data_IF_680637561546
#
_entry.id   IF_680637561546
#
_cell.length_a   1.000
_cell.length_b   1.000
_cell.length_c   1.000
_cell.angle_alpha   90.00
_cell.angle_beta   90.00
_cell.angle_gamma   90.00
#
_symmetry.space_group_name_H-M   'P 1'
#
loop_
_entity.id
_entity.type
_entity.pdbx_description
1 polymer ?
#
# COMPACT_ATOMS: atom_id res chain seq x y z
N UNK A 1 0.17 22.71 -17.19
CA UNK A 1 -0.04 21.27 -18.21
C UNK A 1 -0.67 20.31 -17.33
N UNK A 2 -1.71 19.65 -18.08
CA UNK A 2 -2.47 18.65 -17.40
C UNK A 2 -1.89 17.25 -17.33
N UNK A 3 -1.82 16.98 -15.82
CA UNK A 3 -1.39 15.98 -15.71
C UNK A 3 -1.85 14.68 -16.15
N UNK A 4 -1.29 13.76 -16.52
CA UNK A 4 -1.90 12.14 -16.95
C UNK A 4 -1.88 11.37 -16.23
N UNK A 5 -2.30 10.48 -15.43
CA UNK A 5 -2.06 9.36 -14.99
C UNK A 5 -2.86 7.89 -15.56
N UNK A 6 -2.01 6.75 -15.07
CA UNK A 6 -2.59 5.85 -15.71
C UNK A 6 -3.79 5.18 -15.05
N UNK A 7 -5.03 4.91 -14.88
CA UNK A 7 -5.92 4.35 -14.28
C UNK A 7 -6.34 3.05 -14.64
N UNK A 8 -6.11 1.78 -13.90
CA UNK A 8 -6.17 0.23 -13.76
C UNK A 8 -7.31 0.28 -13.03
N UNK A 9 -8.45 -0.26 -13.56
CA UNK A 9 -9.57 -0.59 -12.84
C UNK A 9 -9.88 -1.86 -12.12
N UNK A 10 -9.17 -2.54 -12.52
CA UNK A 10 -8.77 -3.96 -12.10
C UNK A 10 -9.85 -4.93 -11.85
N UNK A 11 -9.87 -5.82 -11.14
CA UNK A 11 -10.99 -7.18 -10.72
C UNK A 11 -11.96 -6.68 -9.51
N UNK A 12 -13.02 -7.73 -9.87
CA UNK A 12 -13.80 -7.61 -8.51
C UNK A 12 -14.54 -6.54 -8.38
N UNK A 13 -14.78 -6.41 -7.12
CA UNK A 13 -14.91 -4.64 -6.64
C UNK A 13 -13.68 -3.08 -7.31
N UNK A 14 -13.42 -3.54 -8.07
CA UNK A 14 -12.38 -2.68 -8.56
C UNK A 14 -12.87 -1.36 -9.62
N UNK A 15 -13.67 -1.93 -10.51
CA UNK A 15 -14.51 -1.35 -11.43
C UNK A 15 -15.40 0.00 -10.18
N UNK A 16 -16.16 -0.61 -9.54
CA UNK A 16 -17.17 0.18 -9.13
C UNK A 16 -16.15 1.44 -7.82
N UNK A 17 -15.40 0.82 -7.44
CA UNK A 17 -14.72 1.69 -6.05
C UNK A 17 -13.59 2.67 -6.89
N UNK A 18 -13.31 2.04 -8.35
CA UNK A 18 -12.49 3.15 -8.99
C UNK A 18 -13.66 4.21 -9.69
N UNK A 19 -14.84 3.79 -10.08
CA UNK A 19 -15.54 4.92 -10.78
C UNK A 19 -15.58 5.66 -9.40
N UNK A 20 -15.76 5.35 -8.46
CA UNK A 20 -16.47 6.06 -6.90
C UNK A 20 -15.30 7.11 -6.98
N UNK A 21 -13.93 6.16 -7.17
CA UNK A 21 -12.61 7.41 -6.70
C UNK A 21 -12.98 8.46 -7.96
N UNK A 22 -12.72 8.19 -8.92
CA UNK A 22 -12.47 9.32 -9.93
C UNK A 22 -13.89 10.23 -9.69
N UNK A 23 -14.65 9.92 -9.21
CA UNK A 23 -16.07 10.98 -9.33
C UNK A 23 -15.28 12.07 -8.09
N UNK A 24 -15.29 11.39 -6.99
CA UNK A 24 -14.10 12.56 -6.00
C UNK A 24 -13.43 13.42 -6.46
N UNK A 25 -12.16 12.76 -7.25
CA UNK A 25 -11.03 13.37 -7.43
C UNK A 25 -11.65 14.47 -8.77
N UNK A 26 -12.31 14.41 -9.57
CA UNK A 26 -13.55 15.12 -10.03
C UNK A 26 -13.89 16.45 -9.67
N UNK A 27 -14.57 15.88 -8.35
CA UNK A 27 -15.37 16.87 -7.74
C UNK A 27 -14.57 18.02 -6.64
N UNK A 28 -13.13 17.46 -6.50
CA UNK A 28 -11.87 18.18 -6.10
C UNK A 28 -10.92 18.76 -6.59
N UNK A 29 -11.63 18.98 -8.32
CA UNK A 29 -10.83 19.82 -9.33
C UNK A 29 -9.40 19.49 -9.30
N UNK A 30 -8.76 18.32 -8.99
CA UNK A 30 -7.73 18.01 -9.33
C UNK A 30 -6.58 18.45 -10.46
N UNK A 31 -7.61 18.68 -11.93
CA UNK A 31 -6.80 18.79 -13.23
C UNK A 31 -6.07 17.59 -13.43
N UNK A 32 -6.55 16.50 -13.04
CA UNK A 32 -5.89 15.48 -13.51
C UNK A 32 -6.13 14.79 -14.98
N UNK A 33 -5.65 14.07 -15.75
CA UNK A 33 -6.56 13.29 -16.81
C UNK A 33 -5.93 12.23 -16.48
N UNK A 34 -7.18 10.90 -17.02
CA UNK A 34 -6.98 9.33 -16.79
C UNK A 34 -6.81 9.07 -18.09
N UNK A 35 -5.72 7.99 -18.43
CA UNK A 35 -5.71 7.15 -19.27
C UNK A 35 -6.05 5.59 -18.68
N UNK A 36 -7.05 5.03 -19.53
CA UNK A 36 -7.27 3.85 -18.68
C UNK A 36 -6.42 2.51 -19.07
N UNK A 37 -6.22 1.83 -18.43
CA UNK A 37 -5.29 0.53 -18.80
C UNK A 37 -5.71 -0.42 -18.18
N UNK A 38 -5.71 -1.74 -18.98
CA UNK A 38 -6.41 -3.52 -18.67
C UNK A 38 -5.14 -4.01 -17.67
N UNK A 39 -4.93 -4.57 -16.58
CA UNK A 39 -4.72 -5.65 -15.74
C UNK A 39 -5.93 -6.56 -15.23
N UNK A 40 -4.94 -8.03 -14.66
CA UNK A 40 -5.90 -8.72 -14.00
C UNK A 40 -6.61 -9.74 -15.22
N UNK A 41 -7.66 -10.28 -14.64
CA UNK A 41 -8.47 -11.15 -15.30
C UNK A 41 -9.09 -10.54 -16.27
N UNK A 42 -9.51 -9.45 -16.42
CA UNK A 42 -10.02 -8.33 -17.14
C UNK A 42 -8.73 -8.49 -18.71
N UNK A 43 -8.02 -7.92 -18.06
CA UNK A 43 -6.55 -8.37 -19.32
C UNK A 43 -6.73 -8.99 -20.32
N UNK A 44 -6.67 -10.48 -19.15
CA UNK A 44 -6.39 -11.70 -19.41
C UNK A 44 -7.69 -12.50 -20.25
N UNK A 45 -8.94 -11.94 -20.43
CA UNK A 45 -9.93 -12.18 -21.10
C UNK A 45 -9.65 -11.62 -22.67
N UNK A 46 -9.35 -10.35 -22.27
CA UNK A 46 -9.49 -9.20 -23.73
C UNK A 46 -8.39 -9.18 -24.77
N UNK A 47 -6.87 -9.70 -24.15
CA UNK A 47 -5.82 -9.56 -24.50
C UNK A 47 -5.15 -10.87 -24.79
N UNK A 48 -5.47 -11.72 -23.45
CA UNK A 48 -4.72 -12.97 -23.46
C UNK A 48 -3.45 -13.08 -22.52
N UNK A 49 -3.12 -11.86 -21.77
CA UNK A 49 -2.45 -11.40 -21.04
C UNK A 49 -3.10 -10.66 -19.97
N UNK A 50 -2.60 -11.35 -18.81
CA UNK A 50 -2.54 -10.95 -17.11
C UNK A 50 -1.98 -9.08 -17.32
N UNK A 51 -0.95 -9.03 -17.55
CA UNK A 51 -0.04 -7.20 -17.38
C UNK A 51 0.08 -7.23 -18.90
N UNK A 52 -0.54 -6.90 -19.86
CA UNK A 52 -0.29 -6.34 -21.48
C UNK A 52 0.87 -5.24 -21.26
N UNK A 53 1.71 -5.41 -22.81
CA UNK A 53 2.40 -3.92 -22.63
C UNK A 53 1.92 -2.89 -22.75
N UNK A 54 0.86 -2.78 -23.62
CA UNK A 54 0.40 -1.34 -23.53
C UNK A 54 0.33 -0.77 -22.28
N UNK A 55 -0.15 -1.57 -21.11
CA UNK A 55 -0.18 -1.11 -19.73
C UNK A 55 1.15 -0.75 -18.75
N UNK A 56 2.28 -1.54 -19.44
CA UNK A 56 3.67 -1.13 -19.36
C UNK A 56 3.92 0.34 -19.32
N UNK A 57 3.51 0.31 -20.66
CA UNK A 57 3.79 1.56 -21.54
C UNK A 57 3.24 2.75 -21.11
N UNK A 58 1.84 2.56 -20.70
CA UNK A 58 1.46 3.66 -19.95
C UNK A 58 1.84 3.96 -18.64
N UNK A 59 2.01 3.04 -17.82
CA UNK A 59 2.37 3.77 -16.52
C UNK A 59 4.04 4.14 -16.96
N UNK A 60 4.91 3.55 -17.93
CA UNK A 60 6.18 4.34 -17.91
C UNK A 60 5.61 6.30 -18.47
N UNK A 61 5.17 6.06 -19.80
CA UNK A 61 4.83 7.66 -19.96
C UNK A 61 4.60 7.90 -19.16
N UNK A 62 3.34 7.91 -18.13
CA UNK A 62 2.84 9.02 -17.01
C UNK A 62 3.66 8.94 -16.19
N UNK A 63 4.23 7.94 -15.27
CA UNK A 63 5.02 8.26 -14.14
C UNK A 63 4.42 7.78 -13.16
N UNK A 64 3.04 7.92 -13.13
CA UNK A 64 1.89 7.66 -11.72
C UNK A 64 1.05 6.89 -12.64
N UNK A 65 0.36 6.01 -11.59
CA UNK A 65 -1.12 4.99 -11.90
C UNK A 65 -1.46 5.21 -10.61
N UNK A 66 -2.70 4.62 -10.52
CA UNK A 66 -4.03 4.65 -9.63
C UNK A 66 -4.07 3.13 -10.21
N UNK A 67 -4.44 2.46 -8.89
CA UNK A 67 -4.65 0.82 -9.37
C UNK A 67 -5.15 0.36 -7.90
N UNK A 68 -6.73 -0.55 -8.98
CA UNK A 68 -7.57 -1.27 -8.09
C UNK A 68 -6.88 -2.60 -7.57
N UNK A 69 -7.87 -3.34 -6.95
CA UNK A 69 -6.71 -4.88 -6.71
C UNK A 69 -7.20 -5.42 -8.13
N UNK A 70 -6.19 -6.19 -8.15
CA UNK A 70 -6.08 -7.55 -9.41
C UNK A 70 -6.13 -8.97 -8.74
N UNK A 71 -6.79 -9.88 -9.82
CA UNK A 71 -6.78 -11.24 -9.40
C UNK A 71 -5.58 -11.88 -10.13
N UNK A 72 -5.02 -12.59 -10.00
CA UNK A 72 -3.72 -13.49 -10.50
C UNK A 72 -4.60 -14.85 -9.96
N UNK A 73 -5.01 -15.74 -10.99
CA UNK A 73 -5.53 -17.27 -10.88
C UNK A 73 -4.63 -18.10 -9.91
N UNK A 74 -5.15 -18.54 -9.20
CA UNK A 74 -4.46 -19.64 -8.38
C UNK A 74 -4.26 -21.17 -9.66
N UNK A 75 -2.64 -21.56 -9.62
CA UNK A 75 -2.36 -22.51 -10.02
C UNK A 75 -0.96 -22.21 -10.69
N UNK A 76 -0.50 -23.64 -11.16
CA UNK A 76 0.41 -23.21 -12.06
C UNK A 76 0.98 -22.57 -13.14
N UNK A 77 2.01 -21.71 -13.47
CA UNK A 77 1.94 -20.76 -14.21
C UNK A 77 1.85 -19.34 -14.15
N UNK A 78 1.28 -18.87 -13.37
CA UNK A 78 0.64 -17.31 -13.50
C UNK A 78 1.90 -17.12 -11.95
N UNK A 79 2.49 -15.81 -12.45
CA UNK A 79 3.19 -15.17 -11.19
C UNK A 79 2.22 -13.94 -10.72
N UNK A 80 2.32 -13.71 -9.18
CA UNK A 80 1.85 -12.56 -8.91
C UNK A 80 1.81 -10.94 -9.86
N UNK A 81 0.91 -10.47 -10.23
CA UNK A 81 0.76 -9.43 -11.35
C UNK A 81 1.43 -8.68 -10.57
N UNK A 82 1.18 -7.98 -9.01
CA UNK A 82 1.23 -7.00 -7.98
C UNK A 82 3.34 -7.36 -8.02
N UNK A 83 3.96 -8.55 -7.91
CA UNK A 83 4.87 -8.78 -7.77
C UNK A 83 5.40 -8.07 -9.43
N UNK A 84 4.93 -8.94 -10.39
CA UNK A 84 5.40 -8.40 -11.73
C UNK A 84 5.48 -6.71 -11.95
N UNK A 85 4.79 -5.86 -11.44
CA UNK A 85 4.86 -4.76 -11.64
C UNK A 85 5.28 -3.83 -10.35
N UNK A 86 5.95 -4.38 -9.34
CA UNK A 86 7.10 -4.23 -8.31
C UNK A 86 8.62 -4.26 -8.99
N UNK A 87 8.75 -5.59 -9.58
CA UNK A 87 10.02 -5.76 -10.34
C UNK A 87 10.02 -4.93 -11.84
N UNK A 88 8.87 -4.30 -12.36
CA UNK A 88 9.38 -4.19 -14.23
C UNK A 88 9.77 -2.58 -13.95
N UNK A 89 8.74 -1.95 -12.57
CA UNK A 89 9.56 -0.75 -12.43
C UNK A 89 10.10 -0.57 -11.22
N UNK A 90 10.97 -1.58 -10.92
CA UNK A 90 11.93 -1.01 -9.74
C UNK A 90 11.19 -0.27 -8.92
N UNK A 91 9.73 -0.80 -7.93
CA UNK A 91 9.04 -0.19 -6.76
C UNK A 91 9.64 -0.64 -5.28
N UNK A 92 10.45 -0.15 -4.85
CA UNK A 92 11.06 -0.69 -4.00
C UNK A 92 10.81 -0.26 -2.58
N UNK A 93 10.00 1.02 -2.77
CA UNK A 93 9.57 1.18 -1.18
C UNK A 93 7.83 0.89 -1.53
N UNK A 94 7.45 0.29 -0.53
CA UNK A 94 5.72 -0.04 -0.19
C UNK A 94 5.46 0.71 0.43
N UNK A 95 4.82 1.90 0.84
CA UNK A 95 4.37 2.59 1.72
C UNK A 95 2.96 2.62 2.32
N UNK A 96 2.57 1.97 3.36
CA UNK A 96 1.37 1.71 3.98
C UNK A 96 1.16 1.94 5.18
N UNK A 97 0.38 3.45 5.54
CA UNK A 97 -0.51 4.21 6.34
C UNK A 97 -1.19 3.56 6.98
N UNK A 98 -1.40 3.37 8.05
CA UNK A 98 -2.43 2.79 9.77
C UNK A 98 -2.78 3.83 10.14
N UNK A 99 -4.09 4.61 10.13
CA UNK A 99 -4.35 5.93 11.48
C UNK A 99 -5.41 5.46 11.43
N UNK A 100 -5.82 5.54 12.54
CA UNK A 100 -7.18 5.43 13.35
C UNK A 100 -8.61 6.25 12.57
N UNK A 101 -9.37 5.96 11.92
CA UNK A 101 -10.64 6.71 11.90
C UNK A 101 -11.86 7.00 13.19
N UNK A 102 -12.71 7.81 12.73
CA UNK A 102 -13.84 7.84 13.57
C UNK A 102 -14.65 6.58 12.96
N UNK A 103 -15.78 6.08 14.21
CA UNK A 103 -16.63 5.52 13.60
C UNK A 103 -16.40 4.31 12.83
N UNK A 104 -15.23 3.45 13.18
CA UNK A 104 -14.73 2.27 12.28
C UNK A 104 -15.14 0.98 13.57
N UNK A 105 -14.93 -0.23 12.71
CA UNK A 105 -14.78 -1.27 13.91
C UNK A 105 -13.45 -0.97 14.50
N UNK A 106 -13.03 -0.75 14.99
CA UNK A 106 -11.49 -0.62 15.80
C UNK A 106 -11.38 -0.97 16.82
N UNK A 107 -10.38 -1.51 17.18
CA UNK A 107 -10.19 -1.62 18.42
C UNK A 107 -9.17 -0.36 19.15
N UNK A 108 -8.57 0.35 18.27
CA UNK A 108 -8.05 1.85 18.72
C UNK A 108 -9.04 2.77 18.09
N UNK A 109 -9.94 3.57 17.96
CA UNK A 109 -10.76 4.34 17.80
C UNK A 109 -10.14 5.31 17.69
N UNK A 110 -9.00 6.07 18.47
CA UNK A 110 -7.89 6.80 18.40
C UNK A 110 -6.78 6.38 18.54
N UNK A 111 -5.64 7.40 18.39
CA UNK A 111 -4.22 6.73 19.00
C UNK A 111 -3.38 6.50 17.87
N UNK A 112 -4.00 5.19 16.60
CA UNK A 112 -2.87 4.83 15.89
C UNK A 112 -3.10 6.02 14.84
N UNK A 113 -1.59 6.45 14.59
CA UNK A 113 -0.89 7.23 13.31
C UNK A 113 0.37 6.39 12.89
N UNK A 114 0.61 5.75 12.44
CA UNK A 114 2.26 4.97 12.01
C UNK A 114 2.24 4.64 10.47
N UNK A 115 3.59 4.78 9.72
CA UNK A 115 3.63 4.13 8.46
C UNK A 115 4.40 2.96 8.57
N UNK A 116 4.17 1.61 7.46
CA UNK A 116 4.81 0.98 7.38
C UNK A 116 5.79 1.20 5.97
N UNK A 117 7.29 1.00 6.11
CA UNK A 117 7.70 1.56 4.86
C UNK A 117 8.38 0.08 4.67
N UNK A 118 8.03 -0.73 3.95
CA UNK A 118 8.50 -2.36 3.49
C UNK A 118 9.06 -2.12 2.38
N UNK A 119 10.74 -2.57 1.98
CA UNK A 119 11.43 -3.13 1.48
C UNK A 119 10.10 -4.01 0.44
N UNK A 120 10.05 -3.94 -1.25
CA UNK A 120 9.76 -4.69 -1.77
C UNK A 120 10.00 -5.21 -3.02
N UNK A 121 10.94 -5.48 -2.96
CA UNK A 121 12.05 -6.18 -4.38
C UNK A 121 13.07 -6.98 -4.07
N UNK A 122 13.25 -7.47 -3.07
CA UNK A 122 14.26 -8.27 -2.28
C UNK A 122 13.26 -9.18 -1.43
N UNK A 123 13.94 -10.00 -0.69
CA UNK A 123 13.79 -11.34 0.32
C UNK A 123 13.10 -12.55 -0.48
N UNK A 124 12.00 -13.11 0.53
CA UNK A 124 11.65 -14.51 0.08
C UNK A 124 10.79 -14.20 -1.46
N UNK A 125 10.17 -12.87 -1.74
CA UNK A 125 9.21 -12.63 -2.62
C UNK A 125 9.84 -12.76 -3.96
N UNK A 126 11.41 -12.60 -4.15
CA UNK A 126 11.99 -12.87 -5.28
C UNK A 126 11.94 -14.17 -6.27
N UNK A 127 11.57 -14.91 -5.13
CA UNK A 127 11.34 -16.58 -5.91
C UNK A 127 12.64 -17.22 -6.25
N UNK A 128 14.13 -16.95 -5.66
CA UNK A 128 15.02 -17.61 -6.31
C UNK A 128 15.31 -18.87 -4.97
N UNK A 129 15.91 -19.84 -5.46
CA UNK A 129 15.99 -21.07 -5.07
C UNK A 129 15.04 -21.72 -4.64
N UNK A 130 14.27 -21.66 -5.23
CA UNK A 130 12.58 -22.50 -4.75
C UNK A 130 12.98 -23.53 -5.30
N UNK A 131 12.55 -24.91 -4.53
CA UNK A 131 12.72 -26.22 -4.76
C UNK A 131 12.48 -26.93 -3.72
N UNK A 132 11.30 -28.42 -4.16
CA UNK A 132 10.88 -29.72 -3.77
C UNK A 132 11.79 -30.63 -4.18
N UNK A 133 12.39 -31.20 -2.86
CA UNK A 133 13.23 -32.70 -3.18
C UNK A 133 12.24 -33.61 -3.93
N UNK A 134 12.39 -34.24 -4.45
CA UNK A 134 12.26 -35.29 -6.07
C UNK A 134 11.04 -36.06 -4.66
N UNK A 135 11.62 -36.81 -3.62
CA UNK A 135 10.35 -37.79 -2.52
C UNK A 135 9.53 -36.52 -1.97
N UNK A 136 9.52 -35.19 -2.41
CA UNK A 136 8.31 -34.26 -1.42
C UNK A 136 8.67 -33.94 -0.06
N UNK A 137 9.47 -34.39 0.21
CA UNK A 137 9.95 -34.10 1.76
C UNK A 137 10.29 -33.17 2.42
N UNK A 138 11.02 -32.37 1.48
CA UNK A 138 12.33 -31.14 1.93
C UNK A 138 11.59 -30.21 0.84
N UNK A 139 11.45 -28.95 1.53
CA UNK A 139 11.43 -27.21 0.28
C UNK A 139 12.44 -26.25 0.75
N UNK A 140 12.55 -25.64 -0.13
CA UNK A 140 13.53 -24.62 0.16
C UNK A 140 13.79 -23.39 -0.82
N UNK A 141 14.32 -22.23 0.09
CA UNK A 141 14.01 -20.66 -0.78
C UNK A 141 15.16 -20.23 -0.13
N UNK A 142 15.39 -19.54 -1.16
CA UNK A 142 16.73 -18.48 -0.38
C UNK A 142 16.16 -16.73 -0.26
N UNK A 143 16.31 -16.79 1.11
CA UNK A 143 16.08 -15.25 0.83
C UNK A 143 17.61 -14.24 0.44
N UNK A 144 16.90 -13.03 0.00
CA UNK A 144 18.19 -12.43 -0.26
C UNK A 144 18.01 -10.94 -0.15
N UNK A 145 18.68 -10.19 0.27
CA UNK A 145 18.74 -9.25 1.42
C UNK A 145 20.39 -8.79 0.48
N UNK A 146 20.33 -7.28 -0.26
CA UNK A 146 21.14 -6.80 -0.24
C UNK A 146 21.51 -5.34 -0.03
N UNK A 147 23.25 -4.84 0.52
CA UNK A 147 23.30 -3.54 0.75
C UNK A 147 22.42 -2.39 0.47
N UNK A 148 22.59 -2.76 -1.13
CA UNK A 148 22.30 -1.43 -2.14
C UNK A 148 20.32 -1.49 -1.78
N UNK A 149 19.35 -2.93 -1.32
CA UNK A 149 18.12 -2.84 -0.81
C UNK A 149 17.67 -2.28 0.24
N UNK A 150 18.78 -2.25 1.22
CA UNK A 150 18.56 -2.33 2.36
C UNK A 150 18.89 -0.44 2.51
N UNK A 151 20.23 0.74 2.04
CA UNK A 151 20.09 1.25 1.92
C UNK A 151 18.88 2.16 1.83
N UNK A 152 18.40 1.85 0.41
CA UNK A 152 17.69 2.76 -0.64
C UNK A 152 16.38 2.75 0.37
N UNK A 153 15.49 1.18 1.24
CA UNK A 153 14.41 1.69 2.14
C UNK A 153 14.65 2.33 2.99
N UNK A 154 15.94 1.71 4.01
CA UNK A 154 16.35 2.57 5.21
C UNK A 154 16.18 4.32 4.84
N UNK A 155 16.95 4.63 3.60
CA UNK A 155 17.07 6.36 3.89
C UNK A 155 15.74 6.61 3.20
N UNK A 156 14.92 6.06 2.44
CA UNK A 156 13.49 6.69 2.45
C UNK A 156 12.81 7.17 3.01
N UNK A 157 12.86 5.60 4.29
CA UNK A 157 11.95 5.96 5.66
C UNK A 157 12.60 7.44 6.37
N UNK A 158 13.60 7.62 6.69
CA UNK A 158 14.27 8.78 7.37
C UNK A 158 13.91 9.94 6.16
N UNK A 159 13.76 10.03 5.08
CA UNK A 159 13.35 11.11 4.59
C UNK A 159 11.65 11.22 4.08
N UNK A 160 11.17 9.91 4.49
CA UNK A 160 10.28 10.22 4.22
C UNK A 160 9.60 10.31 6.39
N UNK A 161 9.69 10.77 7.21
CA UNK A 161 10.24 10.93 8.38
C UNK A 161 10.03 12.87 8.81
N UNK A 162 11.45 13.26 7.71
CA UNK A 162 11.45 14.64 7.74
C UNK A 162 10.46 15.20 6.72
N UNK A 163 10.26 14.56 5.29
CA UNK A 163 8.95 15.44 4.73
C UNK A 163 7.71 15.24 5.66
N UNK A 164 7.28 14.58 6.38
CA UNK A 164 6.05 14.74 6.88
C UNK A 164 6.08 14.86 8.25
N UNK A 165 7.31 15.50 8.99
CA UNK A 165 7.27 16.30 10.49
C UNK A 165 7.32 15.01 11.01
N UNK A 166 7.49 13.63 10.67
CA UNK A 166 7.42 12.42 12.10
C UNK A 166 8.95 12.42 12.57
N UNK A 167 9.22 12.06 14.13
CA UNK A 167 10.20 12.00 14.39
C UNK A 167 10.86 10.82 15.23
N UNK A 168 10.48 10.12 14.36
CA UNK A 168 10.73 8.27 14.97
C UNK A 168 10.94 7.28 13.89
N UNK A 169 11.95 6.70 13.64
CA UNK A 169 11.90 5.46 12.67
C UNK A 169 12.13 4.64 13.52
N UNK A 170 11.60 3.14 13.66
CA UNK A 170 12.02 1.74 14.04
C UNK A 170 12.30 0.72 12.98
N UNK A 171 13.41 0.54 12.99
CA UNK A 171 13.95 -0.52 12.47
C UNK A 171 13.47 -1.76 12.92
N UNK A 172 12.86 -2.75 12.22
CA UNK A 172 12.52 -4.03 12.73
C UNK A 172 12.96 -5.44 11.76
N UNK A 173 13.32 -6.67 12.47
CA UNK A 173 15.09 -7.52 12.11
C UNK A 173 14.27 -8.41 12.65
N UNK A 174 14.77 -9.26 12.53
CA UNK A 174 15.20 -11.20 13.27
C UNK A 174 16.74 -11.39 13.19
N UNK A 175 17.79 -10.62 13.33
CA UNK A 175 18.76 -10.45 13.04
C UNK A 175 19.36 -11.59 14.76
N UNK A 176 18.72 -11.39 15.52
CA UNK A 176 19.21 -12.38 16.78
C UNK A 176 18.76 -14.57 15.89
N UNK A 177 18.09 -14.21 15.04
CA UNK A 177 18.25 -15.68 14.42
C UNK A 177 18.82 -15.86 13.09
N UNK A 178 18.12 -15.11 12.40
CA UNK A 178 18.93 -14.32 10.37
C UNK A 178 19.73 -13.46 10.35
N UNK A 179 20.94 -14.21 11.03
CA UNK A 179 22.15 -13.69 11.45
C UNK A 179 22.87 -12.89 9.92
N UNK A 180 22.69 -13.64 8.73
CA UNK A 180 23.15 -13.03 7.57
C UNK A 180 22.43 -12.13 7.17
N UNK A 181 21.19 -12.33 6.75
CA UNK A 181 20.13 -11.78 6.01
C UNK A 181 19.66 -10.27 6.73
N UNK A 182 18.96 -10.57 8.03
CA UNK A 182 18.60 -9.49 9.34
C UNK A 182 20.04 -8.72 9.66
N UNK A 183 20.58 -9.51 9.69
CA UNK A 183 22.25 -8.77 10.23
C UNK A 183 22.72 -8.04 9.15
N UNK A 184 22.79 -8.01 7.90
CA UNK A 184 22.63 -7.28 6.87
C UNK A 184 22.17 -6.15 7.09
N UNK A 185 20.70 -6.26 6.77
CA UNK A 185 19.75 -4.89 7.17
C UNK A 185 19.95 -4.51 8.30
N UNK A 186 20.27 -4.79 9.42
CA UNK A 186 20.54 -4.09 10.77
C UNK A 186 21.33 -3.10 10.75
N UNK A 187 22.65 -3.67 9.98
CA UNK A 187 24.18 -2.88 9.85
C UNK A 187 23.59 -1.73 9.14
N UNK A 188 23.35 -1.72 7.71
CA UNK A 188 23.22 -0.90 6.72
C UNK A 188 21.89 -0.20 7.69
N UNK A 189 20.92 -0.49 8.29
CA UNK A 189 20.15 0.70 8.90
C UNK A 189 20.87 1.68 10.07
N UNK A 190 21.40 0.98 10.51
CA UNK A 190 22.50 1.63 11.76
C UNK A 190 23.41 3.16 10.84
N UNK A 191 24.12 2.32 9.97
CA UNK A 191 24.93 3.36 9.34
C UNK A 191 24.52 4.32 8.54
N UNK A 192 22.85 4.35 7.82
CA UNK A 192 21.85 5.22 7.77
C UNK A 192 21.43 6.09 8.59
N UNK A 193 21.06 5.75 9.66
CA UNK A 193 20.46 6.20 10.95
C UNK A 193 21.56 7.63 11.51
N UNK A 194 22.89 7.00 11.20
CA UNK A 194 24.18 8.09 12.01
C UNK A 194 23.67 9.50 10.95
N UNK A 195 23.35 9.13 9.84
CA UNK A 195 23.30 10.34 8.76
C UNK A 195 21.83 11.23 8.96
N UNK A 196 21.46 10.74 10.12
CA UNK A 196 19.86 11.54 10.49
C UNK A 196 19.94 11.63 11.57
N UNK A 197 20.92 12.38 12.44
CA UNK A 197 20.60 12.77 13.73
C UNK A 197 19.31 13.52 14.94
N UNK A 198 18.68 14.17 13.47
CA UNK A 198 17.56 14.43 13.78
C UNK A 198 16.28 14.17 14.01
N UNK A 199 16.67 12.38 13.62
CA UNK A 199 15.31 11.82 13.53
C UNK A 199 15.54 10.29 14.87
N UNK A 200 14.86 10.66 15.93
CA UNK A 200 15.31 8.82 16.63
C UNK A 200 15.18 7.70 15.87
N UNK A 201 15.71 7.04 16.14
CA UNK A 201 16.20 5.74 15.46
C UNK A 201 16.15 4.48 16.58
N UNK A 202 15.44 3.50 16.53
CA UNK A 202 15.04 2.69 17.47
C UNK A 202 15.16 1.30 17.02
N UNK A 203 15.68 0.49 17.14
CA UNK A 203 15.55 -1.34 16.67
C UNK A 203 14.54 -2.03 17.65
N UNK A 204 13.47 -3.31 16.53
CA UNK A 204 13.02 -4.03 17.31
C UNK A 204 13.02 -5.10 16.93
N UNK A 205 12.67 -6.25 17.34
CA UNK A 205 12.77 -7.70 16.87
C UNK A 205 11.35 -7.93 16.17
N UNK A 206 10.85 -8.82 15.20
CA UNK A 206 9.61 -8.55 14.77
C UNK A 206 8.43 -9.33 15.21
N UNK A 207 8.88 -10.29 16.38
CA UNK A 207 8.23 -10.40 17.02
C UNK A 207 7.82 -9.99 18.21
N UNK A 208 8.60 -9.28 18.95
CA UNK A 208 8.33 -8.26 19.71
C UNK A 208 7.68 -7.14 18.86
N UNK A 209 7.91 -6.80 17.76
CA UNK A 209 7.15 -5.30 17.22
C UNK A 209 5.66 -5.91 17.31
N UNK A 210 5.57 -7.20 16.70
CA UNK A 210 3.89 -7.32 16.54
C UNK A 210 3.03 -7.18 17.78
N UNK A 211 4.09 -8.16 18.93
CA UNK A 211 2.98 -7.68 20.59
C UNK A 211 3.00 -5.90 20.79
N UNK A 212 3.84 -5.55 20.79
CA UNK A 212 3.95 -4.34 21.11
C UNK A 212 3.42 -3.23 20.03
N UNK A 213 2.85 -3.48 18.90
CA UNK A 213 1.44 -2.62 18.08
C UNK A 213 0.28 -3.18 18.31
N UNK A 214 0.26 -4.33 19.25
CA UNK A 214 -1.41 -5.06 19.48
C UNK A 214 -1.48 -4.30 21.24
N UNK A 215 -0.36 -4.26 21.62
CA UNK A 215 -0.70 -2.80 23.38
C UNK A 215 -0.15 -1.70 23.05
N UNK A 216 0.24 -1.23 22.48
CA UNK A 216 0.79 0.42 22.37
C UNK A 216 1.12 0.92 21.01
N UNK A 217 0.13 0.30 20.35
CA UNK A 217 0.43 1.32 18.81
C UNK A 217 0.77 2.43 18.75
N UNK A 218 0.63 3.50 19.52
CA UNK A 218 1.31 5.09 19.67
C UNK A 218 2.41 5.16 19.67
N UNK A 219 3.27 3.93 20.34
CA UNK A 219 4.50 4.45 20.52
C UNK A 219 5.23 4.25 18.78
N UNK A 220 4.69 4.03 18.16
CA UNK A 220 5.46 4.05 16.72
C UNK A 220 4.81 4.81 15.60
N UNK A 221 5.94 5.45 15.13
CA UNK A 221 5.75 6.89 14.22
C UNK A 221 6.13 6.24 12.84
N UNK A 222 7.18 5.70 12.42
CA UNK A 222 7.48 4.91 11.01
C UNK A 222 8.25 3.49 11.33
N UNK A 223 7.71 2.68 10.94
CA UNK A 223 8.45 1.22 10.49
C UNK A 223 9.06 0.87 9.19
N UNK A 224 10.36 1.01 9.76
CA UNK A 224 11.22 0.17 8.24
C UNK A 224 11.64 -1.31 8.02
N UNK A 225 11.12 -1.54 7.71
CA UNK A 225 11.48 -3.59 7.49
C UNK A 225 12.01 -3.91 6.10
N UNK A 226 12.50 -4.90 5.85
CA UNK A 226 12.32 -6.13 5.04
C UNK A 226 10.66 -6.56 4.33
N UNK A 227 11.20 -7.13 3.27
CA UNK A 227 9.92 -7.02 2.34
C UNK A 227 8.68 -8.35 3.49
N UNK A 228 8.91 -9.45 3.53
CA UNK A 228 7.96 -10.74 4.19
C UNK A 228 7.71 -10.01 5.59
N UNK A 229 8.43 -9.54 6.45
CA UNK A 229 8.35 -8.40 7.66
C UNK A 229 7.13 -7.24 7.56
N UNK A 230 7.57 -6.65 6.25
CA UNK A 230 6.76 -5.59 5.88
C UNK A 230 4.91 -6.05 5.49
N UNK A 231 5.27 -6.78 5.22
CA UNK A 231 3.70 -7.68 4.33
C UNK A 231 3.16 -7.93 5.60
N UNK A 232 3.60 -8.85 6.45
CA UNK A 232 2.74 -9.34 8.13
C UNK A 232 2.66 -7.81 8.80
N UNK A 233 3.66 -6.94 9.02
CA UNK A 233 2.82 -5.99 9.80
C UNK A 233 2.29 -5.01 9.39
N UNK A 234 2.32 -4.42 8.16
CA UNK A 234 1.42 -4.06 7.46
C UNK A 234 -0.36 -3.93 7.26
N UNK A 235 -0.49 -5.78 7.41
CA UNK A 235 -1.72 -5.96 7.87
C UNK A 235 -2.31 -6.17 9.22
N UNK A 236 -1.58 -6.22 9.93
CA UNK A 236 -1.50 -6.36 11.46
C UNK A 236 -1.66 -5.25 11.62
N UNK A 237 -1.22 -3.84 11.06
CA UNK A 237 -1.82 -2.93 11.65
C UNK A 237 -3.01 -2.15 11.24
N UNK A 238 -3.22 -2.49 9.39
CA UNK A 238 -4.65 -2.10 9.38
C UNK A 238 -5.90 -2.93 10.05
N UNK A 239 -5.52 -3.67 10.57
CA UNK A 239 -6.27 -4.85 11.03
C UNK A 239 -6.50 -3.88 12.75
N UNK A 240 -5.69 -3.30 13.27
CA UNK A 240 -5.75 -2.10 14.39
C UNK A 240 -6.68 -1.18 14.55
N UNK A 241 -6.58 -0.60 12.90
CA UNK A 241 -7.30 0.45 12.61
C UNK A 241 -8.50 0.36 11.96
N UNK A 242 -9.33 -1.03 11.79
CA UNK A 242 -10.77 -1.41 11.03
C UNK A 242 -10.77 -2.23 10.10
N UNK A 243 -9.40 -2.50 9.24
CA UNK A 243 -9.33 -3.43 8.50
C UNK A 243 -8.79 -2.82 7.39
N UNK A 244 -8.80 -3.80 6.01
CA UNK A 244 -8.04 -3.40 4.78
C UNK A 244 -8.98 -2.46 4.43
N UNK A 245 -10.17 -2.42 3.80
CA UNK A 245 -11.11 -1.35 3.90
C UNK A 245 -10.80 -0.07 3.94
N UNK A 246 -9.68 0.68 4.86
CA UNK A 246 -9.29 1.54 5.40
C UNK A 246 -7.48 1.89 5.14
N UNK A 247 -6.92 0.63 4.22
CA UNK A 247 -5.85 0.59 4.25
C UNK A 247 -5.42 0.91 2.67
N UNK A 248 -4.95 2.29 2.82
CA UNK A 248 -4.23 2.55 0.90
C UNK A 248 -2.39 1.92 1.12
N UNK A 249 -2.10 1.64 -0.05
CA UNK A 249 -0.73 1.52 0.02
C UNK A 249 -0.19 2.07 -1.22
N UNK A 250 1.01 2.70 -1.29
CA UNK A 250 1.95 3.57 -2.21
C UNK A 250 3.40 2.39 -2.79
N UNK A 251 3.22 2.14 -4.08
CA UNK A 251 4.32 1.19 -4.08
C UNK A 251 5.47 2.57 -5.24
N UNK A 252 6.32 2.83 -4.74
CA UNK A 252 7.20 4.07 -4.83
C UNK A 252 8.89 3.22 -5.98
N UNK A 253 9.22 3.70 -6.96
CA UNK A 253 9.94 3.83 -7.52
C UNK A 253 10.74 5.31 -8.13
N UNK A 254 12.08 4.88 -8.51
CA UNK A 254 12.77 6.22 -9.25
C UNK A 254 12.08 7.14 -9.85
N UNK A 255 11.54 5.91 -11.08
CA UNK A 255 10.93 6.35 -12.78
C UNK A 255 9.51 6.23 -12.42
N UNK A 256 8.84 5.82 -11.40
CA UNK A 256 7.65 5.33 -11.86
C UNK A 256 6.80 5.21 -9.89
N UNK A 257 5.28 5.22 -9.65
CA UNK A 257 4.94 5.47 -8.71
C UNK A 257 3.34 4.54 -9.16
N UNK A 258 3.06 3.62 -8.33
CA UNK A 258 1.71 3.15 -8.00
C UNK A 258 0.97 3.25 -6.65
N UNK A 259 -0.49 3.84 -6.85
CA UNK A 259 -0.94 4.03 -5.55
C UNK A 259 -2.04 2.87 -6.01
N UNK A 260 -2.78 2.53 -4.77
CA UNK A 260 -3.85 1.39 -4.51
C UNK A 260 -4.62 1.42 -3.36
N UNK A 261 -5.76 0.38 -3.57
CA UNK A 261 -6.08 -0.30 -2.47
C UNK A 261 -5.38 -1.66 -1.94
N UNK A 262 -4.76 -1.77 -0.80
CA UNK A 262 -3.95 -2.58 -0.49
C UNK A 262 -5.39 -4.41 -0.18
N UNK A 263 -6.56 -4.15 -0.36
CA UNK A 263 -6.97 -5.05 -0.15
C UNK A 263 -7.71 -5.98 -1.23
N UNK A 264 -7.78 -6.93 -1.49
CA UNK A 264 -8.08 -7.92 -2.32
C UNK A 264 -9.35 -7.35 -3.42
N UNK A 265 -9.81 -8.51 -4.44
CA UNK A 265 -10.99 -8.09 -5.43
C UNK A 265 -12.16 -8.69 -5.29
N UNK A 266 -12.33 -9.14 -3.46
CA UNK A 266 -13.20 -9.46 -3.26
C UNK A 266 -14.74 -10.16 -4.04
N UNK A 267 -14.28 -10.93 -4.90
CA UNK A 267 -15.06 -11.38 -6.03
C UNK A 267 -16.76 -11.70 -5.72
N UNK A 268 -17.63 -12.23 -4.31
CA UNK A 268 -18.18 -12.50 -3.87
C UNK A 268 -19.21 -11.22 -3.66
N UNK A 269 -18.63 -10.24 -3.62
CA UNK A 269 -19.42 -8.71 -3.62
C UNK A 269 -18.99 -8.06 -4.65
N UNK A 270 -18.79 -8.26 -5.77
CA UNK A 270 -18.47 -7.35 -7.14
C UNK A 270 -19.74 -7.14 -7.80
N UNK A 271 -19.84 -6.40 -8.17
CA UNK A 271 -21.08 -5.79 -9.05
C UNK A 271 -21.97 -5.46 -7.96
N UNK A 272 -22.32 -5.12 -6.85
CA UNK A 272 -23.02 -5.13 -6.12
C UNK A 272 -23.60 -3.90 -5.12
N UNK A 273 -22.08 -2.76 -5.67
CA UNK A 273 -22.25 -1.82 -5.42
C UNK A 273 -22.30 -1.44 -4.00
N UNK A 274 -21.51 -2.35 -3.02
CA UNK A 274 -21.51 -2.27 -1.61
C UNK A 274 -20.42 -2.16 -0.78
N UNK A 275 -18.89 -1.99 -2.27
CA UNK A 275 -17.80 -2.23 -1.43
C UNK A 275 -17.32 -0.64 -0.97
N UNK A 276 -16.83 -0.66 -0.13
CA UNK A 276 -16.59 0.72 0.11
C UNK A 276 -14.67 1.41 -0.27
N UNK A 277 -15.42 2.65 -0.63
CA UNK A 277 -14.11 3.19 -1.58
C UNK A 277 -12.86 3.62 -1.27
N UNK A 278 -13.00 3.83 0.72
CA UNK A 278 -12.31 4.77 1.59
C UNK A 278 -10.36 3.96 1.03
N UNK A 279 -10.15 2.61 1.11
CA UNK A 279 -9.07 2.54 0.81
C UNK A 279 -8.21 3.20 -0.47
N UNK A 280 -8.99 3.02 -1.74
CA UNK A 280 -8.85 3.86 -2.75
C UNK A 280 -8.74 4.87 -2.70
N UNK A 281 -9.77 5.77 -2.28
CA UNK A 281 -9.79 7.49 -2.14
C UNK A 281 -8.29 7.59 -1.33
N UNK A 282 -8.25 7.13 0.17
CA UNK A 282 -6.64 7.35 0.90
C UNK A 282 -5.35 6.62 0.12
N UNK A 283 -5.26 5.81 -1.20
CA UNK A 283 -4.45 6.08 -2.22
C UNK A 283 -4.03 7.22 -3.14
N UNK A 284 -5.13 6.94 -3.63
CA UNK A 284 -5.58 8.58 -4.29
C UNK A 284 -5.04 9.82 -3.48
N UNK A 285 -5.12 10.20 -2.19
CA UNK A 285 -4.43 11.57 -1.53
C UNK A 285 -2.86 11.31 -1.61
N UNK A 286 -2.56 9.99 -1.58
CA UNK A 286 -1.24 9.53 -1.30
C UNK A 286 -0.80 9.83 -2.68
N UNK A 287 -1.19 9.72 -3.61
CA UNK A 287 -0.94 10.07 -5.14
C UNK A 287 -0.71 11.54 -4.94
N UNK A 288 -1.94 12.77 -5.21
CA UNK A 288 -2.08 13.64 -4.90
C UNK A 288 -0.58 14.39 -4.16
N UNK A 289 -0.48 13.97 -3.31
CA UNK A 289 1.55 14.04 -2.12
C UNK A 289 2.08 14.15 -2.94
N UNK A 290 2.21 12.93 -3.97
CA UNK A 290 3.26 12.47 -4.82
C UNK A 290 3.21 13.62 -6.23
N UNK A 291 2.21 13.86 -6.68
CA UNK A 291 2.17 14.76 -7.88
C UNK A 291 2.25 16.69 -7.24
N UNK A 292 2.57 16.48 -6.20
CA UNK A 292 3.10 18.31 -5.25
C UNK A 292 1.49 18.66 -4.96
N UNK A 293 0.22 18.23 -4.78
CA UNK A 293 -0.96 18.95 -4.68
C UNK A 293 -1.56 18.55 -3.32
N UNK A 294 -0.46 18.65 -2.02
CA UNK A 294 -0.66 18.40 -1.17
C UNK A 294 -1.80 18.76 -0.12
N UNK A 295 -2.53 20.29 -0.77
CA UNK A 295 -3.83 20.83 -0.07
C UNK A 295 -4.69 20.07 -0.50
N UNK A 296 -4.73 19.19 -1.57
CA UNK A 296 -5.84 18.75 -2.40
C UNK A 296 -6.12 17.25 -1.51
N UNK A 297 -4.71 16.68 -1.26
CA UNK A 297 -4.49 15.66 -0.29
C UNK A 297 -5.31 15.49 0.78
N UNK A 298 -4.73 16.86 1.69
CA UNK A 298 -5.77 16.91 2.47
C UNK A 298 -7.24 17.34 2.80
N UNK A 299 -7.51 18.27 1.64
CA UNK A 299 -8.98 17.87 1.78
C UNK A 299 -9.85 16.78 1.36
N UNK A 300 -9.17 15.95 0.78
CA UNK A 300 -9.72 14.58 0.52
C UNK A 300 -9.69 13.90 2.09
N UNK A 301 -8.55 14.05 2.33
CA UNK A 301 -8.63 13.25 3.69
C UNK A 301 -9.51 13.67 4.77
N UNK A 302 -9.79 15.15 5.14
CA UNK A 302 -10.70 15.86 5.57
C UNK A 302 -12.27 15.25 5.29
N UNK A 303 -12.70 15.26 4.18
CA UNK A 303 -13.63 14.95 3.82
C UNK A 303 -14.00 13.59 4.17
N UNK A 304 -13.13 12.56 3.96
CA UNK A 304 -13.05 11.18 4.47
C UNK A 304 -13.86 11.37 5.84
N UNK A 305 -13.05 12.03 6.57
CA UNK A 305 -13.10 11.99 8.10
C UNK A 305 -14.61 13.02 8.48
N UNK A 306 -14.81 13.63 8.17
CA UNK A 306 -16.00 14.31 8.34
C UNK A 306 -17.26 13.34 7.83
N UNK A 307 -17.33 12.70 6.62
CA UNK A 307 -18.17 11.95 6.34
C UNK A 307 -18.48 10.61 7.04
N UNK A 308 -16.95 10.06 7.59
CA UNK A 308 -17.04 8.80 8.71
C UNK A 308 -17.83 9.47 9.98
N UNK A 309 -17.82 10.64 10.64
CA UNK A 309 -18.07 11.34 12.00
C UNK A 309 -19.59 11.75 11.45
N UNK A 310 -19.85 12.20 10.72
CA UNK A 310 -21.71 12.36 10.28
C UNK A 310 -22.35 10.95 9.88
N UNK A 311 -21.47 9.75 9.69
CA UNK A 311 -22.02 8.59 9.42
C UNK A 311 -23.03 8.21 8.08
N UNK A 312 -22.84 9.45 7.48
CA UNK A 312 -22.89 10.23 6.03
C UNK A 312 -23.37 8.74 5.08
N UNK A 313 -24.03 8.43 4.72
CA UNK A 313 -24.12 6.88 3.41
C UNK A 313 -22.96 6.17 3.56
N UNK A 314 -23.16 5.25 4.89
CA UNK A 314 -21.99 4.33 5.41
C UNK A 314 -22.41 3.38 4.48
N UNK A 315 -20.76 2.58 3.77
CA UNK A 315 -21.05 1.17 3.53
C UNK A 315 -21.32 -0.13 4.45
N UNK A 316 -22.06 -1.28 4.33
CA UNK A 316 -22.12 -2.21 5.23
C UNK A 316 -20.87 -2.51 5.95
N UNK A 317 -19.59 -2.74 5.65
CA UNK A 317 -18.76 -2.95 6.51
C UNK A 317 -18.42 -1.76 7.51
N UNK A 318 -18.69 -0.69 6.84
CA UNK A 318 -18.65 0.61 7.98
C UNK A 318 -20.33 0.52 8.76
N UNK A 319 -21.10 -0.43 9.18
CA UNK A 319 -22.26 -0.77 9.80
C UNK A 319 -22.99 0.11 9.48
N UNK A 320 -22.86 0.78 8.21
CA UNK A 320 -24.04 1.22 7.30
C UNK A 320 -24.87 0.83 6.65
N UNK A 321 -26.06 1.54 6.06
CA UNK A 321 -27.10 1.21 4.81
C UNK A 321 -26.65 1.50 3.71
N UNK A 322 -25.66 2.77 3.36
CA UNK A 322 -25.17 2.84 2.09
C UNK A 322 -24.50 2.27 1.01
N UNK A 323 -24.60 2.86 -0.35
CA UNK A 323 -23.60 2.24 -1.27
C UNK A 323 -22.46 2.64 -1.55
N UNK A 324 -21.14 1.99 -2.67
CA UNK A 324 -20.02 2.21 -2.74
C UNK A 324 -20.58 4.12 -3.66
N UNK A 325 -20.92 4.00 -4.45
CA UNK A 325 -21.80 5.53 -5.18
C UNK A 325 -22.09 6.43 -4.02
N UNK A 326 -22.91 6.32 -3.24
CA UNK A 326 -23.74 7.40 -1.92
C UNK A 326 -22.93 8.04 -1.15
N UNK A 327 -21.92 6.63 -0.74
CA UNK A 327 -20.87 7.30 -0.02
C UNK A 327 -19.99 8.24 -0.30
N UNK A 328 -19.31 7.61 -1.85
CA UNK A 328 -18.51 8.59 -2.32
C UNK A 328 -19.28 9.96 -2.35
N UNK A 329 -20.05 10.22 -3.07
CA UNK A 329 -21.36 11.53 -3.24
C UNK A 329 -21.14 12.23 -2.32
N UNK A 330 -21.40 11.75 -0.49
CA UNK A 330 -21.07 12.04 0.92
C UNK A 330 -19.87 12.82 0.59
N UNK A 331 -18.77 12.43 0.45
CA UNK A 331 -17.41 12.50 0.35
C UNK A 331 -17.07 13.73 0.07
N UNK A 332 -17.77 13.64 -1.93
CA UNK A 332 -17.68 14.56 -3.38
C UNK A 332 -18.49 16.09 -2.14
N UNK A 333 -19.37 15.97 -2.19
CA UNK A 333 -19.94 17.28 -0.86
C UNK A 333 -19.18 17.78 -0.12
N UNK A 334 -18.07 17.25 0.53
CA UNK A 334 -17.30 17.89 1.45
C UNK A 334 -15.87 18.10 1.13
N UNK A 335 -15.21 18.11 -0.26
CA UNK A 335 -13.75 18.33 -1.00
C UNK A 335 -13.98 19.88 -1.28
#
# INVERSE_FOLDING_TARGET
MTQTITVIRGDGIGPEIMDATLYVLDALKTGLSYEDADAGMVALEKHGDLLPQATLDSIRKNGVALKSPLTTPVGEGFSSINVALRRHFDLYANVRPAKSFPNTKSRFPDGVDLITVRENTEGAYIGEGQSISDDGETALLTQKITRKGSERIVRYAFELARKTGRKKVTVVHKANILKSTSGLFLKVAREVAALYPDIQCNEMIVDNTCMQLVMRPEQFDIIVTTNLFGDIISDLCAGLVGGLGLAPGANIGVDAAIFEAVHGSAPDIAGKGVANPCALLLGAAQMLDHLGQPDKAERLRAAIIATLEAKDSLTPDLGGSGNTMSFAKAIASRV
#
